data_IF_390935232315
#
_entry.id   IF_390935232315
#
_cell.length_a   1.000
_cell.length_b   1.000
_cell.length_c   1.000
_cell.angle_alpha   90.00
_cell.angle_beta   90.00
_cell.angle_gamma   90.00
#
_symmetry.space_group_name_H-M   'P 1'
#
loop_
_entity.id
_entity.type
_entity.pdbx_description
1 polymer ?
#
# COMPACT_ATOMS: atom_id res chain seq x y z
N UNK A 1 0.21 -9.02 15.52
CA UNK A 1 -0.93 -8.91 16.17
C UNK A 1 -1.19 -10.61 16.58
N UNK A 2 -2.08 -10.51 18.10
CA UNK A 2 -2.25 -11.71 18.47
C UNK A 2 -3.53 -11.85 17.96
N UNK A 3 -4.18 -13.07 17.56
CA UNK A 3 -5.38 -13.81 16.80
C UNK A 3 -6.29 -12.61 17.39
N UNK A 4 -7.27 -12.47 16.50
CA UNK A 4 -8.24 -11.81 16.56
C UNK A 4 -8.26 -9.87 17.00
N UNK A 5 -6.81 -9.12 16.06
CA UNK A 5 -6.94 -8.02 16.59
C UNK A 5 -6.89 -6.88 17.68
N UNK A 6 -6.98 -7.93 18.06
CA UNK A 6 -6.59 -7.07 20.15
C UNK A 6 -5.18 -6.76 20.29
N UNK A 7 -5.26 -5.37 20.70
CA UNK A 7 -3.50 -5.36 21.33
C UNK A 7 -3.87 -4.03 22.93
N UNK A 8 -2.68 -3.67 23.61
CA UNK A 8 -2.67 -3.17 24.79
C UNK A 8 -2.44 -1.67 24.47
N UNK A 9 -3.12 -0.49 25.32
CA UNK A 9 -2.57 0.65 25.30
C UNK A 9 -0.92 0.93 25.42
N UNK A 10 -0.37 0.22 25.97
CA UNK A 10 0.97 0.38 26.27
C UNK A 10 1.61 0.00 24.86
N UNK A 11 1.46 -0.79 23.77
CA UNK A 11 2.00 -1.49 23.42
C UNK A 11 0.87 -1.37 21.93
N UNK A 12 0.53 -0.20 21.40
CA UNK A 12 -0.24 -0.18 19.97
C UNK A 12 0.65 -0.61 18.51
N UNK A 13 0.24 -1.73 18.29
CA UNK A 13 0.89 -2.58 17.09
C UNK A 13 1.19 -1.10 15.96
N UNK A 14 2.43 -1.28 15.13
CA UNK A 14 2.74 -0.77 13.90
C UNK A 14 1.58 -1.16 12.71
N UNK A 15 1.47 0.04 12.06
CA UNK A 15 0.15 0.37 11.71
C UNK A 15 -1.30 -0.20 12.31
N UNK A 16 -1.90 0.33 13.52
CA UNK A 16 -2.49 0.67 14.34
C UNK A 16 -2.60 2.00 14.46
N UNK A 17 -3.78 2.82 13.67
CA UNK A 17 -3.82 4.45 14.21
C UNK A 17 -4.96 5.00 14.74
N UNK A 18 -4.72 5.31 16.38
CA UNK A 18 -5.63 5.67 17.35
C UNK A 18 -6.16 7.35 16.26
N UNK A 19 -7.64 7.41 15.86
CA UNK A 19 -8.71 8.12 15.80
C UNK A 19 -9.52 8.99 16.48
N UNK A 20 -9.23 8.39 17.76
CA UNK A 20 -10.23 9.14 18.97
C UNK A 20 -9.74 7.98 19.78
N UNK A 21 -10.91 7.68 21.51
CA UNK A 21 -10.32 7.43 22.24
C UNK A 21 -10.39 5.81 22.35
N UNK A 22 -11.54 5.18 21.10
CA UNK A 22 -12.12 3.97 21.13
C UNK A 22 -12.09 3.92 19.31
N UNK A 23 -11.49 4.36 18.43
CA UNK A 23 -11.64 4.32 17.38
C UNK A 23 -10.35 4.05 16.50
N UNK A 24 -9.86 3.31 15.95
CA UNK A 24 -8.73 2.92 15.39
C UNK A 24 -8.79 2.49 13.55
N UNK A 25 -7.98 3.16 13.08
CA UNK A 25 -7.79 2.59 11.32
C UNK A 25 -6.57 1.72 11.37
N UNK A 26 -6.89 0.93 10.44
CA UNK A 26 -5.50 -0.29 10.62
C UNK A 26 -6.59 -1.09 9.53
N UNK A 27 -4.58 -1.67 8.70
CA UNK A 27 -4.83 -2.06 7.31
C UNK A 27 -4.66 -3.42 7.72
N UNK A 28 -5.14 -4.39 7.08
CA UNK A 28 -4.61 -6.14 7.46
C UNK A 28 -4.52 -6.91 6.09
N UNK A 29 -4.32 -7.79 5.63
CA UNK A 29 -4.20 -9.15 4.83
C UNK A 29 -4.88 -9.80 5.58
N UNK A 30 -5.73 -10.57 4.67
CA UNK A 30 -6.82 -11.77 4.70
C UNK A 30 -7.01 -12.51 3.06
N UNK A 31 -6.54 -13.53 3.35
CA UNK A 31 -6.73 -14.54 1.95
C UNK A 31 -6.06 -13.43 0.80
N UNK A 32 -4.88 -12.97 0.66
CA UNK A 32 -3.97 -12.40 -0.11
C UNK A 32 -4.41 -11.34 -0.56
N UNK A 33 -5.65 -10.48 0.01
CA UNK A 33 -5.95 -9.35 -0.19
C UNK A 33 -6.42 -8.24 1.16
N UNK A 34 -5.83 -7.21 0.68
CA UNK A 34 -5.66 -6.30 1.77
C UNK A 34 -7.09 -5.34 2.01
N UNK A 35 -7.08 -5.00 3.00
CA UNK A 35 -8.63 -4.26 3.51
C UNK A 35 -7.85 -3.31 4.75
N UNK A 36 -8.48 -1.50 4.65
CA UNK A 36 -8.44 -0.98 5.72
C UNK A 36 -9.49 -0.68 6.25
N UNK A 37 -9.37 -1.20 7.89
CA UNK A 37 -10.51 -0.95 9.09
C UNK A 37 -10.25 0.40 9.41
N UNK A 38 -11.70 0.90 9.28
CA UNK A 38 -12.13 2.03 10.43
C UNK A 38 -12.94 1.58 11.49
N UNK A 39 -12.47 1.23 12.68
CA UNK A 39 -13.45 0.20 13.53
C UNK A 39 -13.25 1.17 15.08
N UNK A 40 -14.52 0.49 16.18
CA UNK A 40 -14.64 0.68 17.40
C UNK A 40 -14.02 -0.02 18.06
N UNK A 41 -13.27 -0.25 18.91
CA UNK A 41 -12.54 -1.17 20.12
C UNK A 41 -12.88 -0.43 21.70
N UNK A 42 -13.70 -1.99 22.14
CA UNK A 42 -14.11 -1.62 23.70
C UNK A 42 -12.74 -1.68 24.43
N UNK A 43 -12.51 -1.02 25.22
CA UNK A 43 -11.18 -1.27 26.51
C UNK A 43 -12.03 -1.80 27.44
N UNK A 44 -10.82 -3.16 27.60
CA UNK A 44 -11.14 -3.44 29.21
C UNK A 44 -10.40 -3.67 29.79
N UNK A 45 -9.29 -2.72 31.11
CA UNK A 45 -8.29 -2.79 31.36
C UNK A 45 -7.30 -1.66 30.82
N UNK A 46 -6.19 -2.43 30.57
CA UNK A 46 -5.35 -1.96 29.10
C UNK A 46 -5.67 -2.58 28.00
N UNK A 47 -6.74 -3.48 27.68
CA UNK A 47 -6.60 -4.18 26.57
C UNK A 47 -7.93 -3.78 26.05
N UNK A 48 -7.49 -3.28 24.11
CA UNK A 48 -8.17 -2.94 22.94
C UNK A 48 -9.04 -4.52 22.58
N UNK A 49 -10.07 -4.44 22.60
CA UNK A 49 -10.81 -5.48 21.64
C UNK A 49 -11.67 -4.80 20.87
N UNK A 50 -11.65 -5.55 19.67
CA UNK A 50 -12.49 -4.79 18.10
C UNK A 50 -13.92 -5.07 18.23
N UNK A 51 -15.12 -4.59 18.36
CA UNK A 51 -15.90 -4.62 18.52
C UNK A 51 -16.85 -4.96 16.93
N UNK A 52 -17.95 -5.11 16.54
CA UNK A 52 -18.39 -5.63 15.35
C UNK A 52 -18.83 -4.23 14.60
N UNK A 53 -18.77 -2.83 15.28
CA UNK A 53 -19.27 -1.64 14.58
C UNK A 53 -17.85 -1.18 14.18
N UNK A 54 -18.00 -0.63 12.86
CA UNK A 54 -16.76 -0.74 11.99
C UNK A 54 -17.28 -0.66 10.56
N UNK A 55 -16.03 -0.36 9.92
CA UNK A 55 -16.30 -0.73 8.08
C UNK A 55 -14.86 -1.22 7.47
N UNK A 56 -15.05 -1.74 6.68
CA UNK A 56 -13.91 -2.11 5.99
C UNK A 56 -14.02 -1.90 4.47
N UNK A 57 -12.79 -1.19 4.01
CA UNK A 57 -12.42 -0.77 3.18
C UNK A 57 -11.70 -1.62 2.04
N UNK A 58 -11.23 -1.48 0.72
CA UNK A 58 -10.55 -1.25 -0.27
C UNK A 58 -9.47 -0.42 0.04
N UNK A 59 -7.88 -0.58 0.41
CA UNK A 59 -6.97 0.22 -0.07
C UNK A 59 -7.08 1.69 -0.48
N UNK A 60 -8.02 1.55 -1.64
CA UNK A 60 -7.97 2.85 -2.60
C UNK A 60 -8.96 3.57 -2.35
N UNK A 61 -9.96 3.35 -1.51
CA UNK A 61 -10.98 4.29 -0.41
C UNK A 61 -10.49 5.17 0.31
N UNK A 62 -9.06 5.08 1.27
CA UNK A 62 -8.52 5.63 1.66
C UNK A 62 -7.80 6.95 0.85
N UNK A 63 -7.57 6.71 -0.02
CA UNK A 63 -7.00 7.90 -0.79
C UNK A 63 -7.92 8.60 -1.36
N UNK A 64 -9.33 8.08 -1.68
CA UNK A 64 -10.42 8.43 -2.40
C UNK A 64 -11.52 9.59 -1.19
N UNK A 65 -11.11 8.93 -0.16
CA UNK A 65 -11.91 9.68 1.04
C UNK A 65 -11.02 10.76 1.47
N UNK A 66 -9.44 10.27 1.57
CA UNK A 66 -8.73 11.38 2.16
C UNK A 66 -7.75 12.76 1.20
N UNK A 67 -8.31 12.29 -0.32
CA UNK A 67 -7.64 13.04 -1.22
C UNK A 67 -7.92 14.84 -0.85
N UNK A 68 -8.53 15.56 -0.15
CA UNK A 68 -8.52 16.80 -0.28
C UNK A 68 -8.30 17.11 0.61
N UNK A 69 -7.58 16.22 2.14
CA UNK A 69 -7.13 16.78 3.14
C UNK A 69 -7.88 17.26 3.70
N UNK A 70 -8.75 17.87 3.90
CA UNK A 70 -9.58 18.57 4.61
C UNK A 70 -10.82 17.57 5.60
N UNK A 71 -11.47 18.63 6.05
CA UNK A 71 -13.15 17.38 6.81
C UNK A 71 -13.91 18.25 6.01
N UNK A 72 -15.12 17.54 4.95
CA UNK A 72 -16.16 18.16 4.32
C UNK A 72 -16.72 19.04 5.30
N UNK A 73 -17.28 19.55 4.50
CA UNK A 73 -18.27 21.43 5.46
C UNK A 73 -19.11 21.12 4.09
N UNK A 74 -19.60 20.45 3.39
CA UNK A 74 -21.00 20.27 2.54
C UNK A 74 -21.05 18.56 1.93
N UNK A 75 -22.17 18.99 1.64
CA UNK A 75 -22.46 17.36 0.99
C UNK A 75 -21.50 17.34 -0.38
N UNK A 76 -21.46 17.97 -1.07
CA UNK A 76 -20.92 17.98 -2.38
C UNK A 76 -19.63 17.45 -2.48
N UNK A 77 -18.93 18.22 -0.92
CA UNK A 77 -17.30 17.87 -0.77
C UNK A 77 -17.15 16.15 -0.10
N UNK A 78 -18.67 15.66 0.45
CA UNK A 78 -18.29 13.85 0.28
C UNK A 78 -18.16 13.60 -0.53
N UNK A 79 -17.49 12.14 -0.60
CA UNK A 79 -17.08 11.47 -1.69
C UNK A 79 -18.60 10.47 -1.85
N UNK A 80 -18.93 10.58 -3.27
CA UNK A 80 -20.01 10.12 -4.06
C UNK A 80 -19.78 8.91 -4.74
N UNK A 81 -20.80 7.89 -4.27
CA UNK A 81 -20.36 5.93 -4.48
C UNK A 81 -20.88 5.69 -5.82
N UNK A 82 -19.78 6.41 -6.91
CA UNK A 82 -19.97 5.74 -8.31
C UNK A 82 -18.67 4.74 -8.69
N UNK A 83 -17.69 5.31 -7.77
CA UNK A 83 -16.43 4.61 -7.53
C UNK A 83 -15.39 5.20 -6.47
N UNK A 84 -14.56 4.58 -5.25
CA UNK A 84 -13.64 3.24 -5.79
C UNK A 84 -14.45 1.73 -5.22
N UNK A 85 -13.86 0.51 -5.81
CA UNK A 85 -14.22 -0.35 -6.35
C UNK A 85 -15.42 -0.83 -5.80
N UNK A 86 -16.44 -0.42 -4.55
CA UNK A 86 -17.34 -0.98 -3.53
C UNK A 86 -18.29 0.19 -4.40
N UNK A 87 -19.45 -0.50 -5.47
CA UNK A 87 -20.84 0.78 -5.40
C UNK A 87 -21.67 0.49 -3.70
N UNK A 88 -21.25 0.00 -3.22
CA UNK A 88 -22.27 -0.19 -1.69
C UNK A 88 -21.79 1.12 -0.34
N UNK A 89 -20.95 1.38 -0.48
CA UNK A 89 -20.03 2.67 0.56
C UNK A 89 -20.84 3.67 0.10
N UNK A 90 -21.37 4.02 1.14
CA UNK A 90 -22.16 5.63 1.64
C UNK A 90 -21.65 6.22 2.22
N UNK A 91 -21.54 8.00 1.92
CA UNK A 91 -20.70 8.51 3.47
C UNK A 91 -22.14 9.68 3.64
N UNK A 92 -22.18 9.94 4.94
CA UNK A 92 -23.34 10.86 5.08
C UNK A 92 -23.44 11.20 6.75
N UNK A 93 -23.74 13.23 6.40
CA UNK A 93 -23.89 13.86 7.22
C UNK A 93 -25.17 15.02 7.28
N UNK A 94 -25.27 14.60 7.83
CA UNK A 94 -26.77 15.81 8.83
C UNK A 94 -26.18 17.36 9.20
N UNK A 95 -25.04 17.47 10.08
CA UNK A 95 -24.63 18.64 10.21
C UNK A 95 -23.54 18.97 10.42
N UNK A 96 -22.64 17.85 9.87
CA UNK A 96 -20.90 18.07 9.96
C UNK A 96 -19.94 18.20 10.94
N UNK A 97 -20.91 17.75 12.00
CA UNK A 97 -20.49 17.18 13.39
C UNK A 97 -19.84 15.75 13.58
N UNK A 98 -20.71 14.67 12.67
CA UNK A 98 -20.74 13.53 12.45
C UNK A 98 -20.80 12.91 11.23
N UNK A 99 -19.74 11.59 10.71
CA UNK A 99 -19.91 11.36 9.83
C UNK A 99 -19.85 9.84 9.79
N UNK A 100 -21.51 9.03 9.16
CA UNK A 100 -21.35 8.20 8.85
C UNK A 100 -21.15 6.95 7.47
N UNK A 101 -20.42 6.30 7.89
CA UNK A 101 -19.54 5.34 6.53
C UNK A 101 -20.81 4.34 6.90
N UNK A 102 -21.15 3.77 5.61
CA UNK A 102 -22.52 2.72 5.39
C UNK A 102 -22.14 1.36 4.76
N UNK A 103 -21.88 0.63 4.69
CA UNK A 103 -21.80 -0.60 3.60
C UNK A 103 -22.89 -1.44 4.00
N UNK A 104 -23.37 -1.54 1.96
CA UNK A 104 -24.35 -2.50 2.30
C UNK A 104 -23.76 -3.69 1.37
N UNK A 105 -24.13 -5.08 2.21
CA UNK A 105 -23.73 -6.40 0.95
C UNK A 105 -25.00 -6.95 0.51
N UNK A 106 -25.05 -7.01 -0.67
CA UNK A 106 -26.09 -8.31 -0.62
C UNK A 106 -25.57 -9.60 -1.07
N UNK A 107 -25.84 -10.67 -0.23
CA UNK A 107 -25.46 -12.08 -0.30
C UNK A 107 -26.11 -12.43 -1.17
N UNK A 108 -26.06 -13.24 -2.17
CA UNK A 108 -26.63 -14.45 -3.32
C UNK A 108 -28.12 -14.73 -2.80
N UNK A 109 -28.01 -15.31 -1.78
CA UNK A 109 -29.82 -15.74 -1.37
C UNK A 109 -30.36 -15.22 -0.25
N UNK A 110 -29.47 -13.84 0.93
CA UNK A 110 -29.73 -13.24 2.00
C UNK A 110 -29.99 -12.41 2.31
N UNK A 111 -30.93 -11.60 3.09
CA UNK A 111 -31.16 -10.00 3.40
C UNK A 111 -29.81 -9.27 3.50
N UNK A 112 -29.86 -7.87 3.24
CA UNK A 112 -28.61 -6.93 3.29
C UNK A 112 -28.02 -6.70 4.13
N UNK A 113 -26.65 -6.96 4.16
CA UNK A 113 -26.01 -7.19 5.92
C UNK A 113 -25.39 -5.71 5.71
N UNK A 114 -25.49 -5.12 7.00
CA UNK A 114 -25.30 -3.44 6.94
C UNK A 114 -24.08 -3.42 8.05
N UNK A 115 -23.08 -2.84 7.36
CA UNK A 115 -21.84 -2.78 8.04
C UNK A 115 -22.20 -0.78 8.29
N UNK A 116 -21.70 -0.07 9.72
CA UNK A 116 -22.02 1.19 9.82
C UNK A 116 -20.75 1.13 10.93
N UNK A 117 -20.12 2.93 10.72
CA UNK A 117 -19.58 3.18 11.58
C UNK A 117 -19.76 5.25 11.72
N UNK A 118 -20.27 5.38 12.89
CA UNK A 118 -19.96 7.14 12.98
C UNK A 118 -18.89 7.23 13.73
N UNK A 119 -17.99 8.77 12.87
CA UNK A 119 -16.64 9.25 13.66
C UNK A 119 -16.94 10.69 13.23
N UNK A 120 -16.68 10.94 14.36
CA UNK A 120 -16.97 12.71 14.93
C UNK A 120 -16.31 13.46 13.83
N UNK A 121 -16.19 15.13 13.53
CA UNK A 121 -15.28 15.42 12.66
C UNK A 121 -14.03 15.67 13.56
N UNK A 122 -13.58 15.58 14.69
CA UNK A 122 -12.13 15.54 15.35
C UNK A 122 -11.42 14.39 15.16
N UNK A 123 -12.13 13.69 14.69
CA UNK A 123 -11.78 11.56 14.45
C UNK A 123 -11.66 11.51 12.69
N UNK A 124 -12.63 12.51 12.05
CA UNK A 124 -11.78 12.86 10.77
C UNK A 124 -11.01 13.65 10.66
N UNK A 125 -10.66 14.80 11.20
CA UNK A 125 -9.43 15.12 11.11
C UNK A 125 -8.30 14.76 12.03
N UNK A 126 -8.35 13.76 12.67
CA UNK A 126 -7.32 13.14 12.65
C UNK A 126 -6.94 11.85 11.71
N UNK A 127 -7.60 11.18 11.30
CA UNK A 127 -7.36 10.66 10.24
C UNK A 127 -6.69 11.13 9.23
N UNK A 128 -7.28 12.66 8.82
CA UNK A 128 -6.07 13.34 7.82
C UNK A 128 -4.64 13.75 8.05
N UNK A 129 -4.48 14.01 9.48
CA UNK A 129 -3.28 13.75 9.91
C UNK A 129 -2.24 12.30 9.61
N UNK A 130 -3.34 11.96 9.77
CA UNK A 130 -2.51 9.90 9.67
C UNK A 130 -2.59 9.78 8.41
N UNK A 131 -3.14 10.24 7.36
CA UNK A 131 -3.44 9.81 5.76
C UNK A 131 -1.97 9.27 5.43
N UNK A 132 -0.74 9.39 5.54
CA UNK A 132 0.29 9.67 4.80
C UNK A 132 1.04 7.67 5.66
N UNK A 133 0.80 7.96 6.57
CA UNK A 133 1.01 6.64 7.30
C UNK A 133 0.13 5.26 7.02
N UNK A 134 -1.23 5.86 7.17
CA UNK A 134 -2.45 4.48 6.69
C UNK A 134 -2.29 3.89 5.27
N UNK A 135 -1.97 5.07 4.80
CA UNK A 135 -1.59 4.70 2.98
C UNK A 135 -0.28 3.71 2.94
N UNK A 136 0.68 3.98 3.45
CA UNK A 136 1.84 3.60 3.54
C UNK A 136 1.66 2.06 4.05
N UNK A 137 1.17 2.02 5.11
CA UNK A 137 0.75 0.57 6.07
C UNK A 137 -0.28 -0.32 4.93
N UNK A 138 -0.97 0.30 4.20
CA UNK A 138 -2.07 -0.29 3.34
C UNK A 138 -1.20 -0.95 1.80
N UNK A 139 -0.31 -0.01 1.20
CA UNK A 139 0.62 -0.10 -0.28
C UNK A 139 2.11 -1.53 0.34
N UNK A 140 2.35 -1.29 1.83
CA UNK A 140 3.33 -2.28 2.80
C UNK A 140 2.47 -3.69 2.13
N UNK A 141 1.37 -3.50 3.01
CA UNK A 141 0.52 -4.93 2.78
C UNK A 141 0.09 -5.50 1.86
N UNK A 142 -0.01 -4.41 0.52
CA UNK A 142 -0.17 -5.19 -0.64
C UNK A 142 0.82 -5.83 -1.30
N UNK A 143 1.86 -4.53 -1.38
CA UNK A 143 2.79 -5.68 -2.00
C UNK A 143 3.56 -6.72 -1.18
N UNK A 144 3.51 -7.12 0.20
CA UNK A 144 3.75 -8.24 1.26
C UNK A 144 2.81 -9.52 0.53
N UNK A 145 1.59 -8.82 0.08
CA UNK A 145 0.39 -9.98 -0.46
C UNK A 145 0.35 -10.41 -1.87
N UNK A 146 1.26 -9.57 -2.74
CA UNK A 146 1.86 -9.71 -4.23
C UNK A 146 1.50 -10.96 -4.27
N UNK A 147 1.59 -12.34 -5.24
CA UNK A 147 1.62 -13.47 -5.58
C UNK A 147 2.12 -13.23 -7.06
N UNK A 148 3.34 -13.23 -6.74
CA UNK A 148 4.59 -12.46 -8.04
C UNK A 148 4.83 -13.67 -8.58
N UNK A 149 5.04 -15.20 -7.97
CA UNK A 149 5.22 -16.50 -8.66
C UNK A 149 4.21 -17.02 -9.57
N UNK A 150 3.08 -16.45 -9.64
CA UNK A 150 2.16 -16.63 -10.36
C UNK A 150 2.18 -15.69 -11.29
N UNK A 151 1.63 -14.94 -10.88
CA UNK A 151 2.03 -13.51 -12.15
C UNK A 151 3.25 -13.63 -13.47
N UNK A 152 4.45 -13.87 -12.58
CA UNK A 152 5.13 -14.35 -13.81
C UNK A 152 5.18 -15.69 -14.31
N UNK A 153 4.47 -16.66 -14.25
CA UNK A 153 4.64 -17.27 -14.85
C UNK A 153 3.43 -17.65 -15.74
N UNK A 154 2.78 -16.62 -15.93
CA UNK A 154 1.55 -16.04 -17.43
C UNK A 154 2.78 -15.56 -18.27
N UNK A 155 4.05 -14.98 -18.20
CA UNK A 155 4.70 -14.57 -19.01
C UNK A 155 5.81 -15.71 -19.49
N UNK A 156 6.24 -16.74 -18.34
CA UNK A 156 7.59 -17.35 -18.69
C UNK A 156 7.17 -18.39 -19.70
N UNK A 157 7.71 -18.17 -20.55
CA UNK A 157 7.48 -19.53 -21.78
C UNK A 157 8.37 -21.12 -21.43
N UNK A 158 8.76 -21.32 -20.20
CA UNK A 158 9.16 -22.51 -20.01
C UNK A 158 9.05 -22.93 -18.20
N UNK A 159 9.29 -23.85 -18.06
CA UNK A 159 9.86 -24.17 -16.60
C UNK A 159 10.33 -23.63 -15.78
N UNK A 160 10.21 -22.88 -14.80
CA UNK A 160 11.08 -22.45 -13.80
C UNK A 160 11.76 -23.28 -12.87
N UNK A 161 12.86 -23.12 -13.11
CA UNK A 161 13.82 -24.30 -11.91
C UNK A 161 13.76 -23.89 -10.48
N UNK A 162 13.61 -24.89 -9.20
CA UNK A 162 12.96 -24.84 -8.05
C UNK A 162 14.21 -23.98 -7.64
N UNK A 163 15.63 -23.99 -7.62
CA UNK A 163 16.74 -23.55 -7.28
C UNK A 163 17.71 -23.27 -8.55
N UNK A 164 18.96 -22.42 -7.83
CA UNK A 164 20.07 -22.45 -8.85
C UNK A 164 21.11 -23.44 -8.65
N UNK A 165 21.88 -23.71 -9.47
CA UNK A 165 22.71 -25.24 -9.82
C UNK A 165 23.61 -24.79 -8.41
N UNK A 166 24.51 -25.54 -7.75
CA UNK A 166 25.16 -25.12 -6.68
C UNK A 166 26.95 -24.46 -7.17
N UNK A 167 27.02 -24.28 -8.13
CA UNK A 167 28.08 -23.86 -9.33
C UNK A 167 28.00 -22.59 -9.28
N UNK A 168 26.68 -21.64 -9.34
CA UNK A 168 26.89 -20.52 -9.27
C UNK A 168 26.64 -19.48 -7.93
N UNK A 169 27.36 -18.43 -8.24
CA UNK A 169 26.71 -17.54 -7.01
C UNK A 169 25.50 -17.08 -6.54
N UNK A 170 24.63 -17.53 -5.76
CA UNK A 170 23.41 -17.01 -5.67
C UNK A 170 23.32 -15.94 -5.03
N UNK A 171 24.42 -15.06 -4.11
CA UNK A 171 23.92 -13.61 -3.66
C UNK A 171 24.23 -12.94 -5.35
N UNK A 172 25.04 -12.85 -5.96
CA UNK A 172 25.49 -12.22 -7.44
C UNK A 172 24.34 -12.08 -8.19
N UNK A 173 23.57 -13.05 -8.33
CA UNK A 173 22.26 -13.32 -9.09
C UNK A 173 21.34 -12.28 -8.60
N UNK A 174 20.68 -13.20 -6.81
CA UNK A 174 19.98 -11.96 -6.38
C UNK A 174 19.92 -10.75 -6.34
N UNK A 175 21.13 -10.20 -6.67
CA UNK A 175 21.65 -8.86 -5.96
C UNK A 175 21.16 -8.04 -7.79
N UNK A 176 21.40 -9.33 -8.78
CA UNK A 176 21.19 -8.45 -9.89
C UNK A 176 20.09 -8.50 -10.37
N UNK A 177 19.21 -9.65 -10.07
CA UNK A 177 17.54 -9.50 -10.35
C UNK A 177 16.56 -8.97 -9.33
N UNK A 178 17.13 -8.01 -8.33
CA UNK A 178 17.01 -7.11 -7.96
C UNK A 178 16.87 -5.81 -8.05
N UNK A 179 17.95 -5.72 -8.77
CA UNK A 179 17.97 -4.32 -9.49
C UNK A 179 17.31 -4.42 -10.76
N UNK A 180 17.00 -5.00 -11.51
CA UNK A 180 16.34 -5.30 -12.45
C UNK A 180 14.37 -5.05 -11.90
N UNK A 181 14.21 -5.87 -10.96
CA UNK A 181 13.06 -5.42 -10.75
C UNK A 181 12.64 -4.47 -9.93
N UNK A 182 13.66 -3.75 -9.61
CA UNK A 182 13.42 -1.87 -8.74
C UNK A 182 13.32 -1.12 -10.21
N UNK A 183 14.54 -1.79 -10.97
CA UNK A 183 14.21 -1.01 -12.60
C UNK A 183 12.85 -1.08 -13.20
N UNK A 184 12.23 -2.00 -13.17
CA UNK A 184 10.84 -2.34 -13.72
C UNK A 184 9.97 -1.60 -12.80
N UNK A 185 10.16 -1.65 -11.76
CA UNK A 185 8.94 -0.70 -11.17
C UNK A 185 8.83 0.66 -11.34
N UNK A 186 10.12 0.82 -11.37
CA UNK A 186 10.78 2.43 -11.73
C UNK A 186 10.00 2.97 -13.15
N UNK A 187 9.92 1.83 -13.73
CA UNK A 187 9.94 2.13 -15.67
C UNK A 187 7.89 2.50 -15.41
N UNK A 188 7.27 1.63 -14.69
CA UNK A 188 5.72 1.65 -14.78
C UNK A 188 5.50 2.66 -13.97
N UNK A 189 6.12 3.16 -12.90
CA UNK A 189 5.78 4.42 -12.04
C UNK A 189 6.30 5.72 -12.66
N UNK A 190 7.50 5.74 -13.75
CA UNK A 190 7.24 6.91 -14.88
C UNK A 190 6.46 6.98 -15.94
N UNK A 191 6.15 5.86 -16.79
CA UNK A 191 4.70 5.83 -17.16
C UNK A 191 3.49 6.62 -16.71
N UNK A 192 3.24 6.13 -15.63
CA UNK A 192 2.18 6.67 -15.12
C UNK A 192 2.87 8.42 -14.81
N UNK A 193 3.60 8.70 -14.85
CA UNK A 193 3.72 10.69 -14.78
C UNK A 193 4.99 10.36 -13.56
N UNK A 194 5.30 9.98 -13.00
CA UNK A 194 6.55 10.14 -11.70
C UNK A 194 7.86 9.74 -12.08
N UNK A 195 8.51 10.98 -12.85
CA UNK A 195 9.94 11.17 -13.31
C UNK A 195 10.84 11.33 -12.23
N UNK A 196 11.73 10.63 -12.18
CA UNK A 196 13.12 10.74 -11.12
C UNK A 196 13.64 12.37 -11.32
N UNK A 197 13.89 13.06 -9.95
CA UNK A 197 13.84 14.11 -10.20
C UNK A 197 15.58 14.57 -11.15
N UNK A 198 16.04 15.53 -11.80
CA UNK A 198 16.86 15.88 -12.74
C UNK A 198 17.72 16.82 -12.09
N UNK A 199 16.92 17.99 -10.78
CA UNK A 199 17.40 19.00 -10.14
C UNK A 199 17.20 19.06 -8.62
N UNK A 200 17.97 19.40 -7.61
CA UNK A 200 17.65 19.59 -6.23
C UNK A 200 16.27 20.63 -6.00
N UNK A 201 16.34 21.62 -6.88
CA UNK A 201 15.14 22.29 -7.38
C UNK A 201 14.06 22.04 -7.62
N UNK A 202 13.81 21.08 -8.32
CA UNK A 202 12.69 20.31 -8.22
C UNK A 202 11.84 19.01 -7.40
N UNK A 203 13.18 18.84 -6.35
CA UNK A 203 12.96 18.39 -5.09
C UNK A 203 11.65 19.14 -3.88
N UNK A 204 11.82 20.13 -3.93
CA UNK A 204 10.88 20.80 -3.38
C UNK A 204 9.21 20.83 -3.94
N UNK A 205 9.05 19.92 -4.34
CA UNK A 205 7.89 19.67 -5.11
C UNK A 205 6.95 19.34 -3.74
N UNK A 206 6.25 19.84 -3.03
CA UNK A 206 5.15 18.95 -1.77
C UNK A 206 4.31 18.26 -2.35
N UNK A 207 4.65 17.10 -3.12
CA UNK A 207 3.70 16.12 -3.20
C UNK A 207 4.01 14.57 -3.16
N UNK A 208 5.42 14.68 -3.86
CA UNK A 208 6.04 13.68 -3.95
C UNK A 208 5.99 12.22 -3.90
N UNK A 209 6.27 12.37 -2.17
CA UNK A 209 5.55 10.97 -1.59
C UNK A 209 4.29 10.49 -1.99
N UNK A 210 3.30 11.18 -1.74
CA UNK A 210 1.94 10.86 -2.35
C UNK A 210 1.38 10.38 -3.57
N UNK A 211 2.22 11.25 -4.22
CA UNK A 211 2.05 10.96 -6.00
C UNK A 211 2.96 9.10 -6.27
N UNK A 212 3.55 8.48 -5.60
CA UNK A 212 4.43 7.40 -5.54
C UNK A 212 3.47 6.59 -4.63
N UNK A 213 3.00 7.05 -3.79
CA UNK A 213 2.08 6.31 -3.20
C UNK A 213 0.45 6.10 -3.96
N UNK A 214 0.09 7.07 -4.70
CA UNK A 214 -1.36 6.86 -5.59
C UNK A 214 -1.07 5.85 -6.60
N UNK A 215 0.58 6.33 -7.16
CA UNK A 215 0.66 5.01 -8.34
C UNK A 215 1.15 3.36 -7.83
N UNK A 216 1.46 3.61 -6.66
CA UNK A 216 2.48 2.70 -6.65
C UNK A 216 1.07 1.51 -5.86
N UNK A 217 0.05 1.96 -5.34
CA UNK A 217 -1.12 1.84 -4.83
C UNK A 217 -2.14 0.67 -6.14
N UNK A 218 -1.65 1.59 -7.45
CA UNK A 218 -2.58 1.21 -8.53
C UNK A 218 -1.82 0.07 -9.79
N UNK A 219 -0.79 -0.38 -8.94
CA UNK A 219 0.01 -1.53 -9.53
C UNK A 219 0.04 -3.09 -9.15
N UNK A 220 -0.36 -3.48 -10.41
CA UNK A 220 -0.59 -4.99 -10.32
C UNK A 220 0.45 -6.24 -10.32
N UNK A 221 0.28 -7.51 -9.48
CA UNK A 221 1.02 -7.90 -9.67
C UNK A 221 1.63 -8.48 -11.36
N UNK A 222 1.22 -8.69 -12.03
CA UNK A 222 0.76 -8.84 -13.20
C UNK A 222 1.72 -7.96 -14.39
N UNK A 223 1.58 -5.92 -13.98
CA UNK A 223 2.16 -5.33 -14.79
C UNK A 223 3.67 -5.32 -14.23
N UNK A 224 4.18 -5.60 -12.85
CA UNK A 224 5.30 -5.69 -12.50
C UNK A 224 6.25 -7.15 -13.26
N UNK A 225 5.53 -8.00 -12.78
CA UNK A 225 6.11 -9.32 -13.56
C UNK A 225 6.51 -9.17 -14.99
N UNK A 226 5.26 -8.35 -16.12
CA UNK A 226 5.83 -8.53 -17.26
C UNK A 226 6.78 -7.80 -17.73
N UNK A 227 7.07 -6.44 -16.58
CA UNK A 227 7.88 -5.55 -17.00
C UNK A 227 9.11 -6.35 -16.52
N UNK A 228 9.36 -6.82 -15.53
CA UNK A 228 10.20 -7.84 -15.01
C UNK A 228 10.81 -8.95 -15.78
N UNK A 229 9.98 -9.54 -16.56
CA UNK A 229 10.15 -10.39 -17.67
C UNK A 229 10.94 -9.33 -19.28
N UNK A 230 10.53 -8.74 -19.62
CA UNK A 230 11.13 -7.99 -20.61
C UNK A 230 12.59 -7.59 -20.31
N UNK A 231 12.90 -6.86 -18.97
CA UNK A 231 13.84 -6.48 -18.90
C UNK A 231 14.77 -7.26 -18.20
N UNK A 232 14.46 -8.56 -17.75
CA UNK A 232 15.53 -9.96 -17.71
C UNK A 232 16.35 -10.13 -19.44
N UNK A 233 15.47 -9.76 -20.59
CA UNK A 233 16.03 -10.21 -21.64
C UNK A 233 16.88 -9.10 -22.13
N UNK A 234 16.77 -7.65 -21.70
CA UNK A 234 17.21 -6.55 -22.65
C UNK A 234 18.47 -6.27 -21.64
N UNK A 235 19.07 -7.14 -20.83
CA UNK A 235 20.32 -6.28 -19.90
C UNK A 235 21.24 -7.22 -20.24
N UNK A 236 22.51 -6.92 -21.09
CA UNK A 236 23.47 -7.92 -21.79
C UNK A 236 24.17 -7.42 -21.40
N UNK A 237 24.28 -7.27 -19.84
CA UNK A 237 25.85 -7.16 -18.56
C UNK A 237 26.76 -8.53 -18.70
N UNK A 238 27.64 -8.40 -18.53
CA UNK A 238 29.03 -9.52 -18.36
C UNK A 238 28.68 -10.21 -16.95
N UNK A 239 27.57 -11.45 -17.12
CA UNK A 239 27.53 -12.39 -16.57
C UNK A 239 27.65 -13.45 -17.42
N UNK A 240 27.95 -14.59 -16.55
CA UNK A 240 28.34 -15.95 -17.07
C UNK A 240 27.27 -16.39 -18.22
N UNK A 241 26.22 -16.11 -17.25
CA UNK A 241 24.68 -16.52 -17.73
C UNK A 241 23.85 -15.47 -18.19
N UNK A 242 23.03 -15.48 -18.90
CA UNK A 242 21.72 -14.78 -18.70
C UNK A 242 20.73 -14.21 -17.56
N UNK A 243 20.12 -12.90 -16.95
CA UNK A 243 19.89 -12.41 -16.06
C UNK A 243 18.38 -13.81 -15.73
N UNK A 244 17.48 -14.18 -16.84
CA UNK A 244 17.08 -14.65 -17.01
C UNK A 244 17.13 -16.46 -16.79
N UNK A 245 18.80 -16.33 -16.03
CA UNK A 245 19.19 -18.06 -15.70
C UNK A 245 18.86 -18.02 -14.52
N UNK A 246 19.22 -16.73 -13.76
CA UNK A 246 18.77 -16.73 -12.38
C UNK A 246 17.76 -16.63 -11.53
N UNK A 247 16.71 -16.38 -12.48
CA UNK A 247 15.23 -16.88 -11.51
C UNK A 247 15.15 -17.88 -11.43
N UNK A 248 14.46 -18.42 -10.32
CA UNK A 248 13.88 -19.50 -9.75
C UNK A 248 12.35 -19.49 -8.94
N UNK A 249 11.89 -20.55 -8.87
CA UNK A 249 11.06 -20.38 -7.83
C UNK A 249 11.21 -19.95 -6.26
N UNK A 250 12.31 -20.48 -5.78
CA UNK A 250 13.02 -19.83 -4.80
C UNK A 250 12.87 -18.40 -4.33
N UNK A 251 13.53 -18.07 -5.40
CA UNK A 251 13.73 -16.35 -5.99
C UNK A 251 12.38 -15.49 -5.74
N UNK A 252 11.20 -16.27 -6.26
CA UNK A 252 10.13 -15.58 -6.66
C UNK A 252 9.38 -15.73 -5.33
N UNK A 253 9.16 -16.97 -4.35
CA UNK A 253 8.81 -17.18 -3.52
C UNK A 253 9.61 -16.56 -2.08
N UNK A 254 10.17 -15.92 -2.12
CA UNK A 254 11.03 -15.53 -0.92
C UNK A 254 11.29 -13.90 -1.22
N UNK A 255 10.70 -13.58 -2.32
CA UNK A 255 10.62 -12.08 -2.63
C UNK A 255 9.87 -11.09 -1.62
N UNK A 256 10.65 -10.63 -1.18
CA UNK A 256 10.09 -9.26 -0.39
C UNK A 256 10.14 -8.03 -1.00
N UNK A 257 8.69 -7.71 -1.72
CA UNK A 257 8.68 -6.64 -2.89
C UNK A 257 8.38 -5.62 -2.01
N UNK A 258 7.90 -5.49 -0.97
CA UNK A 258 7.42 -4.53 -0.01
C UNK A 258 8.33 -3.44 0.53
N UNK A 259 9.91 -4.41 0.91
CA UNK A 259 11.34 -4.06 0.75
C UNK A 259 11.66 -3.22 -0.49
N UNK A 260 11.35 -4.15 -1.34
CA UNK A 260 11.95 -3.36 -3.00
C UNK A 260 11.35 -1.92 -3.17
N UNK A 261 9.80 -2.00 -2.66
CA UNK A 261 8.87 -0.88 -2.74
C UNK A 261 9.84 0.24 -2.07
N UNK A 262 9.67 -0.04 -0.67
CA UNK A 262 10.52 1.31 0.03
C UNK A 262 11.80 1.59 -0.60
N UNK A 263 12.39 0.81 -1.09
CA UNK A 263 13.98 0.87 -1.78
C UNK A 263 13.17 1.91 -3.28
N UNK A 264 12.44 1.97 -4.43
CA UNK A 264 11.86 2.35 -4.99
C UNK A 264 11.50 3.75 -4.61
N UNK A 265 10.77 3.68 -3.67
CA UNK A 265 10.28 5.25 -2.64
C UNK A 265 11.23 5.74 -2.26
N UNK A 266 12.68 5.21 -2.11
CA UNK A 266 13.75 6.08 -1.71
C UNK A 266 14.48 6.63 -3.25
N UNK A 267 14.73 6.26 -3.97
CA UNK A 267 15.32 6.21 -5.22
C UNK A 267 14.56 7.54 -5.92
N UNK A 268 13.35 7.42 -5.90
CA UNK A 268 12.36 8.46 -6.79
C UNK A 268 11.73 9.76 -5.45
N UNK A 269 12.01 9.29 -4.49
CA UNK A 269 11.43 10.29 -3.22
C UNK A 269 12.31 10.61 -2.65
N UNK A 270 13.84 10.96 -2.68
CA UNK A 270 14.65 11.15 -1.30
C UNK A 270 14.43 12.31 -0.41
N UNK A 271 14.22 11.54 0.97
CA UNK A 271 14.26 12.23 2.00
C UNK A 271 14.88 14.06 1.84
N UNK A 272 14.54 14.78 1.86
CA UNK A 272 15.41 16.02 2.21
C UNK A 272 16.16 16.00 3.02
N UNK A 273 17.25 15.78 2.87
CA UNK A 273 18.32 16.10 3.71
C UNK A 273 19.19 16.79 3.76
N UNK A 274 18.80 17.96 3.25
CA UNK A 274 19.91 18.78 3.74
C UNK A 274 19.35 20.08 4.19
N UNK A 275 19.64 20.13 5.84
CA UNK A 275 19.89 21.08 6.56
C UNK A 275 20.96 21.79 6.07
N UNK A 276 20.13 23.10 5.42
CA UNK A 276 21.20 24.24 5.05
C UNK A 276 22.16 24.56 6.05
N UNK A 277 23.47 24.11 5.80
CA UNK A 277 24.63 25.37 6.15
C UNK A 277 24.64 25.99 5.15
N UNK A 278 23.60 27.05 5.94
CA UNK A 278 23.74 28.85 5.64
C UNK A 278 25.19 28.82 6.59
N UNK A 279 26.68 28.61 6.40
CA UNK A 279 27.70 28.56 6.60
C UNK A 279 29.21 28.25 5.34
N UNK A 280 29.30 28.91 4.81
CA UNK A 280 30.12 29.23 3.36
C UNK A 280 30.26 30.16 2.88
N UNK A 281 30.47 31.31 3.28
CA UNK A 281 31.17 32.51 3.27
C UNK A 281 31.58 33.23 1.66
#
# INVERSE_FOLDING_TARGET
MEKYGKFTEDCIPDGVFPIGDDVFVFASTYYDSVSVHIRRFKKYGKTYYPTPEGITLDPRWIEYIMRKKKVPESLEELPSGLFPPERHIQITSENFIDFTFKRIKYGPDKEPTFKEITISREQWAEMIKKYGAIENAAIDNMFQCMDFLTAYKTFCEGPIENTLPSSLDVSLGQQYLTQILKKSICSLLNEKGLKQPQTFAEELWGNREETFNSYASSLEANEIADCFYHNLFENEHFLLLKPVHYVTQEFLKNLRLDIILREVRYMLCPPDCFEYYEDFV
#
